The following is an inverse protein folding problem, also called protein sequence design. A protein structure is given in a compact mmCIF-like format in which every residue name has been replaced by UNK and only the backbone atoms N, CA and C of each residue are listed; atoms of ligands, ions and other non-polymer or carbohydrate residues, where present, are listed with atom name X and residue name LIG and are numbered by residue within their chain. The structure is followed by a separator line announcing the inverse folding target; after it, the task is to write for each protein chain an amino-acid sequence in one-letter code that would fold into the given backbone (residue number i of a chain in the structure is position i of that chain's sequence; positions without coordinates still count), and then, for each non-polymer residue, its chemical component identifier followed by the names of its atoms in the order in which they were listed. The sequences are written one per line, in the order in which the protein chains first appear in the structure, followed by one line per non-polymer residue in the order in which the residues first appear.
data_IF_519346243184
#
_entry.id   IF_519346243184
#
_cell.length_a   1.000
_cell.length_b   1.000
_cell.length_c   1.000
_cell.angle_alpha   90.00
_cell.angle_beta   90.00
_cell.angle_gamma   90.00
#
_symmetry.space_group_name_H-M   'P 1'
#
loop_
_entity.id
_entity.type
_entity.pdbx_description
1 polymer ?
#
# COMPACT_ATOMS: atom_id res chain seq x y z
N UNK A 1 -2.50 37.09 -7.84
CA UNK A 1 -2.30 37.27 -9.25
C UNK A 1 -3.34 37.25 -10.34
N UNK A 2 -4.56 37.93 -10.23
CA UNK A 2 -5.82 37.64 -11.08
C UNK A 2 -5.45 37.69 -11.91
N UNK A 3 -6.37 36.12 -12.76
CA UNK A 3 -5.74 35.96 -13.99
C UNK A 3 -6.93 36.65 -15.00
N UNK A 4 -6.58 36.57 -16.45
CA UNK A 4 -7.65 37.66 -17.48
C UNK A 4 -9.13 37.54 -17.11
N UNK A 5 -9.76 36.38 -16.48
CA UNK A 5 -10.91 36.02 -16.45
C UNK A 5 -11.73 36.77 -14.89
N UNK A 6 -10.70 37.03 -14.31
CA UNK A 6 -11.04 38.35 -12.74
C UNK A 6 -11.19 39.19 -13.69
N UNK A 7 -10.84 40.15 -14.32
CA UNK A 7 -10.82 41.38 -14.96
C UNK A 7 -12.25 41.15 -15.75
N UNK A 8 -12.64 40.24 -16.62
CA UNK A 8 -13.70 40.43 -17.48
C UNK A 8 -14.92 39.93 -16.16
N UNK A 9 -14.97 39.43 -15.66
CA UNK A 9 -16.19 39.06 -14.69
C UNK A 9 -16.29 40.58 -13.41
N UNK A 10 -15.33 41.24 -13.45
CA UNK A 10 -15.37 42.43 -12.97
C UNK A 10 -16.03 43.17 -14.00
N UNK A 11 -15.80 43.52 -15.10
CA UNK A 11 -16.35 44.53 -15.59
C UNK A 11 -17.60 44.19 -16.30
N UNK A 12 -17.95 42.69 -16.21
CA UNK A 12 -19.66 42.59 -16.44
C UNK A 12 -20.29 42.85 -15.56
N UNK A 13 -20.01 42.69 -14.23
CA UNK A 13 -20.60 43.20 -13.00
C UNK A 13 -21.14 44.53 -12.65
N UNK A 14 -19.78 45.05 -13.21
CA UNK A 14 -20.25 46.97 -13.43
C UNK A 14 -21.31 47.21 -14.21
N UNK A 15 -21.54 46.99 -15.57
CA UNK A 15 -22.22 46.57 -16.94
C UNK A 15 -23.58 46.08 -15.90
N UNK A 16 -24.05 45.17 -15.35
CA UNK A 16 -25.09 44.06 -14.81
C UNK A 16 -25.73 45.81 -13.86
N UNK A 17 -24.44 46.02 -12.74
CA UNK A 17 -25.19 47.36 -11.92
C UNK A 17 -25.21 48.46 -11.97
N UNK A 18 -25.50 48.75 -13.65
CA UNK A 18 -26.05 49.99 -14.34
C UNK A 18 -27.71 49.96 -14.75
N UNK A 19 -27.91 48.41 -14.78
CA UNK A 19 -29.33 47.96 -15.26
C UNK A 19 -30.05 48.78 -14.19
N UNK A 20 -31.42 49.94 -14.31
CA UNK A 20 -31.58 49.93 -13.32
C UNK A 20 -32.85 49.07 -12.34
N UNK A 21 -33.31 49.39 -11.15
CA UNK A 21 -33.83 47.78 -10.14
C UNK A 21 -35.04 47.41 -10.28
N UNK A 22 -35.52 48.56 -11.04
CA UNK A 22 -37.26 48.23 -12.06
C UNK A 22 -37.12 47.02 -12.85
N UNK A 23 -36.50 46.55 -13.68
CA UNK A 23 -35.63 45.60 -14.63
C UNK A 23 -35.28 44.55 -13.50
N UNK A 24 -35.30 44.44 -12.45
CA UNK A 24 -34.79 43.37 -11.88
C UNK A 24 -35.59 42.99 -10.74
N UNK A 25 -36.86 43.51 -10.76
CA UNK A 25 -37.80 43.12 -10.21
C UNK A 25 -38.25 41.92 -9.79
N UNK A 26 -39.15 41.11 -9.37
CA UNK A 26 -39.91 39.96 -8.81
C UNK A 26 -41.00 40.24 -10.04
N UNK A 27 -41.71 40.90 -10.00
CA UNK A 27 -42.79 40.64 -11.16
C UNK A 27 -42.39 41.68 -11.55
N UNK A 28 -42.17 42.04 -13.36
CA UNK A 28 -41.81 42.78 -14.30
C UNK A 28 -43.38 43.71 -14.85
N UNK A 29 -43.44 45.21 -14.95
CA UNK A 29 -44.39 45.87 -14.86
C UNK A 29 -44.11 46.57 -16.30
N UNK A 30 -44.12 46.63 -17.16
CA UNK A 30 -43.64 47.29 -18.69
C UNK A 30 -43.82 48.36 -18.93
N UNK A 31 -45.25 48.70 -18.02
CA UNK A 31 -46.14 49.87 -18.59
C UNK A 31 -45.16 51.15 -18.18
N UNK A 32 -44.28 51.30 -17.11
CA UNK A 32 -43.46 52.43 -16.74
C UNK A 32 -42.55 52.59 -17.49
N UNK A 33 -42.03 51.54 -17.79
CA UNK A 33 -40.80 51.65 -18.89
C UNK A 33 -41.03 52.37 -20.20
N UNK A 34 -41.93 51.23 -20.93
CA UNK A 34 -42.80 52.15 -22.30
C UNK A 34 -43.29 53.59 -21.83
N UNK A 35 -44.06 54.07 -21.05
CA UNK A 35 -44.34 55.22 -20.94
C UNK A 35 -43.06 56.12 -20.86
N UNK A 36 -41.85 55.61 -20.32
CA UNK A 36 -40.34 56.20 -19.65
C UNK A 36 -40.03 56.88 -21.23
N UNK A 37 -39.88 56.09 -22.20
CA UNK A 37 -39.39 55.77 -23.59
C UNK A 37 -40.19 56.81 -24.43
N UNK A 38 -41.82 56.79 -24.69
CA UNK A 38 -42.69 57.24 -25.11
C UNK A 38 -42.71 58.92 -24.60
N UNK A 39 -42.46 58.85 -23.52
CA UNK A 39 -42.54 60.35 -22.87
C UNK A 39 -41.12 61.57 -23.03
N UNK A 40 -39.96 60.39 -23.44
CA UNK A 40 -38.52 61.32 -23.69
C UNK A 40 -38.46 62.21 -25.09
N UNK A 41 -37.38 62.80 -24.74
CA UNK A 41 -37.39 63.38 -25.89
C UNK A 41 -36.56 62.73 -26.76
N UNK A 42 -35.86 62.17 -26.20
CA UNK A 42 -35.04 61.22 -27.97
C UNK A 42 -35.24 59.86 -27.65
N UNK A 43 -36.55 59.37 -27.86
CA UNK A 43 -36.71 58.24 -28.13
C UNK A 43 -36.25 56.83 -28.80
N UNK A 44 -35.69 57.72 -29.98
CA UNK A 44 -34.80 56.43 -30.39
C UNK A 44 -33.35 56.39 -29.77
N UNK A 45 -32.61 57.44 -28.88
CA UNK A 45 -31.82 57.02 -27.95
C UNK A 45 -32.10 56.34 -27.11
N UNK A 46 -33.13 56.51 -26.59
CA UNK A 46 -33.46 55.57 -25.17
C UNK A 46 -34.01 53.92 -25.63
N UNK A 47 -34.50 53.78 -27.05
CA UNK A 47 -34.53 52.67 -27.61
C UNK A 47 -33.15 51.66 -27.92
N UNK A 48 -32.23 52.69 -28.67
CA UNK A 48 -30.88 52.00 -28.96
C UNK A 48 -30.30 51.54 -27.44
N UNK A 49 -30.13 52.57 -26.69
CA UNK A 49 -29.20 52.13 -25.63
C UNK A 49 -30.21 50.88 -24.73
N UNK A 50 -31.14 50.42 -24.64
CA UNK A 50 -31.77 49.43 -24.37
C UNK A 50 -31.33 48.49 -25.22
N UNK A 51 -31.46 48.12 -26.17
CA UNK A 51 -30.74 47.38 -26.86
C UNK A 51 -29.54 47.21 -26.74
N UNK A 52 -28.58 47.95 -26.90
CA UNK A 52 -27.17 47.96 -26.26
C UNK A 52 -27.04 47.27 -24.85
N UNK A 53 -27.98 47.62 -23.99
CA UNK A 53 -28.09 47.31 -23.11
C UNK A 53 -28.37 45.13 -23.01
N UNK A 54 -29.72 44.81 -23.39
CA UNK A 54 -29.68 44.07 -24.09
C UNK A 54 -28.69 42.64 -24.69
N UNK A 55 -27.86 43.26 -25.69
CA UNK A 55 -27.12 42.40 -26.61
C UNK A 55 -25.72 42.36 -25.27
N UNK A 56 -25.68 43.30 -24.36
CA UNK A 56 -24.38 42.91 -23.53
C UNK A 56 -24.79 42.14 -22.29
N UNK A 57 -26.03 42.01 -22.54
CA UNK A 57 -26.63 40.73 -21.24
C UNK A 57 -26.84 39.35 -22.08
N UNK A 58 -27.05 39.19 -22.74
CA UNK A 58 -27.10 38.08 -23.66
C UNK A 58 -25.79 37.59 -23.72
N UNK A 59 -25.05 38.25 -24.10
CA UNK A 59 -23.23 38.12 -24.37
C UNK A 59 -23.40 37.62 -22.56
N UNK A 60 -23.37 37.69 -21.45
CA UNK A 60 -22.90 37.55 -19.95
C UNK A 60 -23.87 36.57 -19.66
N UNK A 61 -25.07 36.31 -20.26
CA UNK A 61 -25.86 34.98 -19.87
C UNK A 61 -25.06 33.48 -20.76
N UNK A 62 -25.00 33.93 -22.26
CA UNK A 62 -24.16 32.79 -22.92
C UNK A 62 -22.62 32.49 -22.19
N UNK A 63 -22.10 33.18 -21.60
CA UNK A 63 -20.58 33.05 -20.86
C UNK A 63 -21.02 32.65 -19.55
N UNK A 64 -21.51 32.97 -18.67
CA UNK A 64 -21.66 32.13 -17.61
C UNK A 64 -22.43 30.75 -17.80
N UNK A 65 -23.33 30.41 -19.16
CA UNK A 65 -23.98 28.96 -19.01
C UNK A 65 -23.10 28.38 -20.10
N UNK A 66 -22.24 29.06 -20.78
CA UNK A 66 -20.66 28.62 -21.20
C UNK A 66 -19.68 27.84 -19.98
N UNK A 67 -19.30 28.75 -19.25
CA UNK A 67 -18.86 28.15 -18.06
C UNK A 67 -19.66 27.30 -17.38
N UNK A 68 -20.72 27.47 -16.73
CA UNK A 68 -21.63 26.44 -15.87
C UNK A 68 -20.96 24.57 -16.39
N UNK A 69 -21.36 24.89 -18.32
CA UNK A 69 -21.08 23.49 -18.84
C UNK A 69 -19.80 23.14 -19.11
N UNK A 70 -19.07 23.77 -19.06
CA UNK A 70 -17.49 23.50 -19.15
C UNK A 70 -16.56 23.11 -17.74
N UNK A 71 -17.57 23.75 -16.55
CA UNK A 71 -16.81 23.39 -15.21
C UNK A 71 -17.65 22.37 -14.97
N UNK A 72 -18.41 21.87 -15.27
CA UNK A 72 -19.82 20.61 -14.88
C UNK A 72 -18.96 19.42 -15.59
N UNK A 73 -18.81 19.61 -17.30
CA UNK A 73 -18.14 19.18 -17.79
C UNK A 73 -16.82 18.51 -17.16
N UNK A 74 -16.28 19.06 -16.44
CA UNK A 74 -14.74 18.74 -16.05
C UNK A 74 -14.69 17.91 -14.94
N UNK A 75 -15.76 18.35 -13.91
CA UNK A 75 -15.97 17.86 -13.02
C UNK A 75 -16.78 16.20 -12.94
N UNK A 76 -17.21 16.46 -13.66
CA UNK A 76 -17.91 14.68 -14.35
C UNK A 76 -16.61 14.12 -15.13
N UNK A 77 -16.28 14.52 -16.04
CA UNK A 77 -14.62 14.20 -16.14
C UNK A 77 -13.66 13.33 -14.95
N UNK A 78 -13.54 14.40 -13.99
CA UNK A 78 -12.46 14.38 -12.83
C UNK A 78 -13.41 13.32 -12.37
N UNK A 79 -13.92 13.05 -11.59
CA UNK A 79 -14.62 12.35 -10.56
C UNK A 79 -14.88 10.63 -11.66
N UNK A 80 -15.18 11.14 -12.78
CA UNK A 80 -15.38 9.32 -13.66
C UNK A 80 -13.40 9.09 -13.62
N UNK A 81 -12.75 9.52 -13.72
CA UNK A 81 -11.44 9.34 -13.75
C UNK A 81 -10.49 8.92 -12.26
N UNK A 82 -11.00 9.56 -11.53
CA UNK A 82 -10.76 9.67 -10.07
C UNK A 82 -11.83 7.35 -9.84
N UNK A 83 -12.80 7.84 -10.28
CA UNK A 83 -13.33 6.39 -10.07
C UNK A 83 -12.89 4.80 -10.74
N UNK A 84 -12.18 5.38 -12.12
CA UNK A 84 -11.16 4.90 -12.84
C UNK A 84 -9.84 3.91 -11.87
N UNK A 85 -9.51 5.38 -11.30
CA UNK A 85 -7.98 4.87 -10.62
C UNK A 85 -8.18 4.47 -9.86
N UNK A 86 -9.66 4.09 -8.79
CA UNK A 86 -9.85 3.72 -7.20
C UNK A 86 -9.98 2.13 -8.09
N UNK A 87 -11.12 2.00 -9.00
CA UNK A 87 -11.26 0.16 -9.44
C UNK A 87 -9.75 -0.39 -9.97
N UNK A 88 -9.17 0.59 -10.77
CA UNK A 88 -7.76 -0.34 -10.67
C UNK A 88 -6.93 -0.86 -9.75
N UNK A 89 -6.89 0.79 -8.41
CA UNK A 89 -6.30 0.44 -7.71
C UNK A 89 -6.83 -1.07 -6.90
N UNK A 90 -8.30 -1.22 -6.58
CA UNK A 90 -8.81 -2.07 -5.64
C UNK A 90 -8.20 -3.51 -6.30
N UNK A 91 -8.52 -3.69 -7.81
CA UNK A 91 -7.98 -4.71 -8.47
C UNK A 91 -6.37 -4.80 -8.15
N UNK A 92 -5.50 -4.42 -8.20
CA UNK A 92 -4.18 -4.16 -8.31
C UNK A 92 -3.85 -4.96 -6.05
N UNK A 93 -4.96 -4.32 -5.86
CA UNK A 93 -4.43 -4.45 -4.44
C UNK A 93 -5.40 -6.25 -4.00
N UNK A 94 -5.75 -6.61 -4.95
CA UNK A 94 -5.95 -7.56 -4.93
C UNK A 94 -5.08 -8.72 -5.22
N UNK A 95 -4.57 -8.29 -5.97
CA UNK A 95 -3.50 -9.47 -7.07
C UNK A 95 -2.54 -9.03 -5.85
N UNK A 96 -1.84 -7.90 -5.47
CA UNK A 96 -0.97 -8.04 -4.50
C UNK A 96 -1.47 -8.92 -3.17
N UNK A 97 -2.60 -9.08 -2.61
CA UNK A 97 -2.93 -9.82 -1.48
C UNK A 97 -2.70 -11.42 -2.15
N UNK A 98 -3.12 -11.79 -3.17
CA UNK A 98 -2.89 -13.11 -3.39
C UNK A 98 -1.28 -13.36 -3.48
N UNK A 99 -0.71 -12.68 -4.16
CA UNK A 99 0.78 -12.81 -4.22
C UNK A 99 1.75 -12.94 -2.86
N UNK A 100 1.31 -11.74 -1.99
CA UNK A 100 1.48 -12.21 -0.45
C UNK A 100 1.31 -13.18 0.16
N UNK A 101 -0.10 -14.00 0.18
CA UNK A 101 -0.10 -14.54 0.90
C UNK A 101 0.56 -16.09 0.49
N UNK A 102 0.85 -16.07 -1.36
CA UNK A 102 1.70 -17.30 -1.47
C UNK A 102 3.27 -17.20 -1.27
N UNK A 103 3.51 -15.99 -1.26
CA UNK A 103 4.98 -15.89 -0.95
C UNK A 103 5.01 -16.30 0.77
N UNK A 104 4.04 -15.92 1.45
CA UNK A 104 3.66 -16.65 3.16
C UNK A 104 3.79 -17.89 2.78
N UNK A 105 3.37 -18.38 1.93
CA UNK A 105 2.88 -19.93 2.16
C UNK A 105 4.43 -20.66 2.03
N UNK A 106 5.24 -19.87 0.64
CA UNK A 106 6.40 -20.07 0.71
C UNK A 106 7.80 -20.27 1.71
N UNK A 107 7.72 -19.26 2.28
CA UNK A 107 8.66 -18.95 3.40
C UNK A 107 7.73 -20.02 4.14
N UNK A 108 6.18 -20.08 4.81
CA UNK A 108 5.82 -21.05 5.84
C UNK A 108 7.14 -22.37 5.61
N UNK A 109 6.81 -23.10 4.03
CA UNK A 109 7.13 -24.29 3.79
C UNK A 109 9.11 -24.16 4.20
N UNK A 110 9.62 -23.45 3.43
CA UNK A 110 10.75 -23.47 3.63
C UNK A 110 11.45 -23.47 5.11
N UNK A 111 10.84 -22.63 5.78
CA UNK A 111 10.62 -22.59 7.44
C UNK A 111 10.37 -23.99 7.73
N UNK A 112 9.72 -24.56 7.26
CA UNK A 112 9.29 -26.02 8.01
C UNK A 112 10.40 -26.85 7.40
N UNK A 113 10.78 -26.73 6.51
CA UNK A 113 11.85 -27.93 5.80
C UNK A 113 13.73 -27.21 6.22
N UNK A 114 13.98 -26.17 7.12
CA UNK A 114 14.87 -25.14 7.50
C UNK A 114 14.99 -26.29 9.48
N UNK A 115 13.74 -25.48 9.71
CA UNK A 115 13.82 -27.01 11.32
C UNK A 115 13.53 -28.35 11.07
N UNK A 116 13.12 -28.99 10.62
CA UNK A 116 13.71 -29.76 10.10
C UNK A 116 15.25 -30.83 9.88
N UNK A 117 15.73 -29.97 9.19
CA UNK A 117 17.36 -30.10 8.77
C UNK A 117 17.82 -29.68 10.21
N UNK A 118 17.61 -29.19 10.84
CA UNK A 118 18.42 -28.52 12.25
C UNK A 118 17.73 -29.18 13.07
N UNK A 119 16.92 -30.21 13.23
CA UNK A 119 16.61 -31.13 14.43
C UNK A 119 17.26 -32.44 14.03
N UNK A 120 17.15 -33.03 12.49
CA UNK A 120 17.99 -33.75 12.00
C UNK A 120 19.65 -33.63 12.41
N UNK A 121 20.39 -32.38 12.15
CA UNK A 121 21.70 -31.86 12.86
C UNK A 121 21.86 -32.08 13.91
N UNK A 122 20.99 -31.75 14.79
CA UNK A 122 20.88 -31.85 16.15
C UNK A 122 21.21 -33.50 16.69
N UNK A 123 20.04 -34.05 16.07
CA UNK A 123 19.99 -35.74 16.69
C UNK A 123 21.54 -36.15 15.92
N UNK A 124 22.34 -35.78 14.80
CA UNK A 124 23.60 -36.49 14.79
C UNK A 124 24.55 -36.18 15.15
N UNK A 125 24.50 -35.06 15.86
CA UNK A 125 25.41 -34.17 17.10
C UNK A 125 25.55 -35.44 18.02
N UNK A 126 24.06 -35.32 18.86
CA UNK A 126 24.16 -35.98 19.85
C UNK A 126 24.61 -37.34 19.06
N UNK A 127 24.41 -38.29 18.06
CA UNK A 127 24.82 -39.77 17.73
C UNK A 127 26.36 -39.71 17.65
N UNK A 128 26.28 -38.54 17.41
CA UNK A 128 28.26 -38.48 17.29
C UNK A 128 29.43 -38.81 18.76
N UNK A 129 28.27 -37.61 19.76
CA UNK A 129 28.87 -37.59 21.01
C UNK A 129 28.45 -39.10 21.52
N UNK A 130 27.85 -39.95 21.68
CA UNK A 130 26.93 -41.07 21.76
C UNK A 130 28.22 -42.16 21.42
N UNK A 131 28.72 -42.42 20.46
CA UNK A 131 29.71 -43.02 19.55
C UNK A 131 31.20 -42.93 20.43
N UNK A 132 31.59 -41.45 20.54
CA UNK A 132 33.16 -41.33 21.25
C UNK A 132 32.72 -41.57 22.23
N UNK A 133 31.38 -41.53 23.07
CA UNK A 133 31.64 -41.91 24.38
C UNK A 133 31.70 -43.57 24.46
N UNK A 134 30.81 -44.28 23.92
CA UNK A 134 31.19 -45.76 23.60
C UNK A 134 32.52 -45.85 22.98
N UNK A 135 33.24 -45.31 22.42
CA UNK A 135 34.74 -45.72 21.73
C UNK A 135 35.57 -45.22 22.97
N UNK A 136 35.22 -43.98 24.08
CA UNK A 136 36.05 -43.56 25.32
C UNK A 136 35.84 -44.85 25.93
N UNK A 137 34.52 -45.67 26.56
CA UNK A 137 34.57 -46.96 27.63
C UNK A 137 34.96 -48.17 26.75
N UNK A 138 34.56 -48.37 25.64
CA UNK A 138 35.82 -48.81 25.06
C UNK A 138 37.59 -49.40 25.37
N UNK A 139 37.86 -48.03 24.93
CA UNK A 139 39.23 -48.10 25.46
C UNK A 139 39.80 -48.13 27.20
N UNK A 140 38.62 -47.39 27.71
CA UNK A 140 38.84 -47.76 29.09
C UNK A 140 38.74 -49.28 29.25
N UNK A 141 37.75 -49.92 28.85
CA UNK A 141 37.92 -51.14 28.17
C UNK A 141 39.28 -52.31 28.50
N UNK A 142 40.74 -51.40 28.11
CA UNK A 142 41.99 -52.52 28.25
C UNK A 142 42.37 -53.11 29.58
N UNK A 143 40.42 -53.16 30.39
CA UNK A 143 40.45 -54.59 31.28
C UNK A 143 41.09 -56.03 30.37
N UNK A 144 40.35 -55.82 28.72
CA UNK A 144 41.08 -57.17 28.35
C UNK A 144 43.03 -57.35 28.82
N UNK A 145 43.34 -56.17 28.77
CA UNK A 145 45.14 -56.39 28.82
C UNK A 145 45.20 -56.35 29.99
N UNK A 146 44.05 -56.04 31.38
CA UNK A 146 44.61 -56.22 32.57
C UNK A 146 44.14 -57.06 32.94
N UNK A 147 42.77 -58.55 32.52
CA UNK A 147 43.08 -59.27 32.54
C UNK A 147 43.65 -60.17 32.37
N UNK A 148 43.89 -60.01 30.61
CA UNK A 148 45.43 -60.91 30.16
C UNK A 148 46.47 -61.11 31.46
N UNK A 149 46.53 -59.61 31.90
CA UNK A 149 48.12 -59.88 32.97
C UNK A 149 47.95 -60.12 33.94
N UNK A 150 46.95 -60.26 34.51
CA UNK A 150 46.28 -60.91 35.50
C UNK A 150 46.42 -62.28 35.68
N UNK A 151 46.21 -62.43 34.39
CA UNK A 151 45.69 -63.73 34.33
C UNK A 151 46.96 -64.77 34.24
N UNK A 152 48.07 -63.88 33.42
CA UNK A 152 49.29 -64.16 33.28
C UNK A 152 50.22 -64.56 33.99
N UNK A 153 50.37 -63.27 35.20
CA UNK A 153 50.44 -63.66 36.70
C UNK A 153 50.18 -64.32 37.59
N UNK A 154 48.61 -64.98 37.77
CA UNK A 154 48.38 -66.20 38.56
C UNK A 154 48.83 -67.55 37.56
N UNK A 155 49.20 -67.74 36.52
CA UNK A 155 49.60 -68.76 35.97
C UNK A 155 51.10 -68.89 36.66
N UNK A 156 51.91 -67.89 36.35
CA UNK A 156 53.20 -67.84 36.72
C UNK A 156 53.51 -67.93 38.49
N UNK A 157 52.65 -67.21 39.40
CA UNK A 157 52.83 -67.96 40.34
C UNK A 157 52.38 -69.47 40.89
N UNK A 158 51.56 -70.20 39.93
CA UNK A 158 50.91 -71.35 39.92
C UNK A 158 52.07 -71.93 40.05
N UNK A 159 53.30 -71.74 38.60
CA UNK A 159 54.21 -72.24 38.29
C UNK A 159 55.19 -72.35 39.07
N UNK A 160 55.38 -71.25 39.71
CA UNK A 160 57.09 -71.20 40.87
C UNK A 160 56.40 -72.11 42.35
N UNK A 161 54.59 -71.91 42.49
CA UNK A 161 54.62 -72.91 43.58
C UNK A 161 54.86 -74.68 43.04
N UNK A 162 55.19 -74.95 42.05
CA UNK A 162 54.77 -76.36 41.47
C UNK A 162 56.37 -76.61 41.42
N UNK A 163 57.11 -75.51 41.24
CA UNK A 163 58.63 -75.48 41.14
C UNK A 163 59.17 -75.93 42.39
N UNK A 164 58.63 -75.15 43.22
CA UNK A 164 59.34 -75.56 44.97
C UNK A 164 59.07 -76.74 45.39
N UNK A 165 58.18 -76.94 45.27
CA UNK A 165 57.29 -78.33 45.72
C UNK A 165 58.04 -79.59 45.04
N UNK A 166 58.92 -79.19 43.73
CA UNK A 166 59.36 -80.44 43.26
C UNK A 166 60.98 -80.07 43.72
N UNK A 167 61.56 -79.30 44.02
CA UNK A 167 63.03 -78.61 44.42
C UNK A 167 63.23 -78.99 46.01
N UNK A 168 61.97 -79.26 47.01
CA UNK A 168 61.81 -79.99 48.11
C UNK A 168 61.41 -81.08 48.68
N UNK A 169 61.55 -81.98 47.44
CA UNK A 169 61.16 -83.78 47.65
C UNK A 169 62.84 -84.59 46.93
#
# INVERSE_FOLDING_TARGET
MGGPQFYETIYLRDELSKIDEGWTATRFDSLPHVVHILTSKDREGEVQFLKEQSEVIEEVVDEVVHEYHSGFNKAIQNYSQILRLFSESAESLAVLKVDLAESKKLIGSRNKQLHQLWYRSVTLRHIISLLDQIENVSKVGNLGTYVGYIMALTILESGEKIGKWRENR
#
